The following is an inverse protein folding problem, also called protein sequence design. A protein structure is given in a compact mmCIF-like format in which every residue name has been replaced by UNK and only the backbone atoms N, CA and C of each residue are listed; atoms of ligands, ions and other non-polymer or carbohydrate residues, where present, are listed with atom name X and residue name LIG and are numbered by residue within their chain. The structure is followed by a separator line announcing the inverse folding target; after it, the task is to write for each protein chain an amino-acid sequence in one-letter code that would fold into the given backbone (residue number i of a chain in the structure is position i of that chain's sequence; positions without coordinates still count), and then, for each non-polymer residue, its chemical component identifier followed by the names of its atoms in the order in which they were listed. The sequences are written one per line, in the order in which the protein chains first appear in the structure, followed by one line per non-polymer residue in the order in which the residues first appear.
data_IF_995210582702
#
_entry.id   IF_995210582702
#
_cell.length_a   1.000
_cell.length_b   1.000
_cell.length_c   1.000
_cell.angle_alpha   90.00
_cell.angle_beta   90.00
_cell.angle_gamma   90.00
#
_symmetry.space_group_name_H-M   'P 1'
#
loop_
_entity.id
_entity.type
_entity.pdbx_description
1 polymer ?
#
# COMPACT_ATOMS: atom_id res chain seq x y z
N UNK A 1 12.81 -6.48 -14.99
CA UNK A 1 12.03 -7.18 -13.95
C UNK A 1 10.64 -7.13 -14.17
N UNK A 2 10.27 -8.12 -14.25
CA UNK A 2 8.92 -8.70 -14.31
C UNK A 2 7.85 -8.32 -13.65
N UNK A 3 6.49 -8.22 -13.88
CA UNK A 3 5.24 -8.32 -13.05
C UNK A 3 5.34 -8.94 -11.69
N UNK A 4 5.65 -10.21 -11.73
CA UNK A 4 6.13 -11.29 -10.85
C UNK A 4 7.29 -10.71 -9.75
N UNK A 5 8.21 -9.94 -10.16
CA UNK A 5 9.28 -9.55 -9.61
C UNK A 5 9.11 -8.69 -8.71
N UNK A 6 8.24 -7.59 -9.29
CA UNK A 6 7.83 -6.67 -8.36
C UNK A 6 6.75 -6.91 -7.80
N UNK A 7 5.69 -7.75 -8.09
CA UNK A 7 4.70 -8.45 -6.85
C UNK A 7 5.15 -9.00 -5.90
N UNK A 8 6.36 -9.98 -5.91
CA UNK A 8 7.21 -10.77 -5.17
C UNK A 8 7.47 -9.81 -4.15
N UNK A 9 8.28 -8.79 -4.84
CA UNK A 9 9.37 -7.74 -3.99
C UNK A 9 8.20 -7.31 -2.92
N UNK A 10 7.28 -6.33 -3.19
CA UNK A 10 6.44 -5.86 -2.28
C UNK A 10 5.24 -6.70 -1.26
N UNK A 11 5.46 -8.28 -1.83
CA UNK A 11 4.54 -9.05 -0.70
C UNK A 11 5.41 -9.80 0.09
N UNK A 12 6.91 -9.61 -0.10
CA UNK A 12 7.70 -9.90 1.15
C UNK A 12 7.40 -9.43 2.36
N UNK A 13 7.30 -8.12 2.03
CA UNK A 13 6.95 -6.68 3.08
C UNK A 13 5.35 -6.59 3.40
N UNK A 14 5.45 -7.28 4.64
CA UNK A 14 3.91 -7.25 5.66
C UNK A 14 3.78 -5.77 6.35
N UNK A 15 4.55 -4.82 6.32
CA UNK A 15 4.49 -3.56 6.47
C UNK A 15 4.68 -2.45 5.97
N UNK A 16 4.49 -1.22 5.99
CA UNK A 16 4.47 -0.16 4.86
C UNK A 16 4.37 0.88 5.55
N UNK A 17 5.17 2.49 5.40
CA UNK A 17 5.18 3.49 5.89
C UNK A 17 4.29 3.88 4.84
N UNK A 18 2.61 4.35 5.37
CA UNK A 18 1.57 5.34 4.68
C UNK A 18 1.85 6.47 5.19
N UNK A 19 1.55 7.30 3.94
CA UNK A 19 1.31 9.16 4.27
C UNK A 19 0.30 9.18 3.84
N UNK A 20 -0.54 10.63 4.60
CA UNK A 20 -1.45 10.87 4.16
C UNK A 20 -1.26 12.50 4.04
N UNK A 21 -2.18 13.45 4.06
CA UNK A 21 -2.11 15.02 3.78
C UNK A 21 -3.45 15.49 5.05
N UNK A 22 -3.57 15.79 6.26
CA UNK A 22 -4.83 16.64 6.66
C UNK A 22 -5.12 17.53 5.83
N UNK A 23 -6.16 18.17 6.76
CA UNK A 23 -6.82 19.01 6.19
C UNK A 23 -6.48 20.36 6.01
N UNK A 24 -5.03 20.71 7.01
CA UNK A 24 -4.41 21.60 6.97
C UNK A 24 -2.99 21.75 6.15
N UNK A 25 -2.82 20.84 5.43
CA UNK A 25 -1.48 20.20 4.18
C UNK A 25 -0.54 19.73 4.76
N UNK A 26 -0.48 19.33 6.45
CA UNK A 26 0.54 18.79 7.33
C UNK A 26 0.76 17.20 6.85
N UNK A 27 1.70 16.93 6.30
CA UNK A 27 1.87 15.62 5.87
C UNK A 27 1.99 15.03 6.86
N UNK A 28 1.43 13.57 6.90
CA UNK A 28 1.09 12.60 8.13
C UNK A 28 2.08 11.21 7.89
N UNK A 29 2.29 10.78 8.71
CA UNK A 29 2.65 9.45 8.38
C UNK A 29 2.60 8.27 9.52
N UNK A 30 2.19 7.04 9.06
CA UNK A 30 2.35 5.73 10.19
C UNK A 30 2.47 4.22 9.21
N UNK A 31 3.14 3.40 9.94
CA UNK A 31 3.64 2.13 9.55
C UNK A 31 2.14 1.74 9.86
N UNK A 32 1.38 0.90 8.69
CA UNK A 32 0.62 -0.24 8.50
C UNK A 32 0.67 -1.33 7.89
N UNK A 33 0.09 -2.52 8.27
CA UNK A 33 -0.10 -3.75 7.32
C UNK A 33 -0.51 -4.12 6.54
N UNK A 34 0.40 -4.12 5.52
CA UNK A 34 -0.06 -4.25 4.00
C UNK A 34 -0.27 -5.26 3.14
N UNK A 35 -1.56 -5.81 2.69
CA UNK A 35 -1.57 -6.82 1.34
C UNK A 35 -1.96 -5.95 0.26
N UNK A 36 -1.05 -7.07 -1.00
CA UNK A 36 -1.01 -6.69 -2.53
C UNK A 36 -1.84 -7.58 -3.00
N UNK A 37 -2.47 -7.07 -4.33
CA UNK A 37 -3.64 -7.75 -5.11
C UNK A 37 -2.43 -7.87 -5.81
N UNK A 38 -2.45 -8.70 -7.39
CA UNK A 38 -2.38 -8.76 -8.61
C UNK A 38 -2.27 -7.37 -9.36
N UNK A 39 -3.52 -6.57 -9.04
CA UNK A 39 -3.18 -5.22 -9.95
C UNK A 39 -2.59 -4.04 -9.33
N UNK A 40 -1.65 -4.49 -8.19
CA UNK A 40 -0.75 -3.52 -7.80
C UNK A 40 -1.57 -2.75 -6.92
N UNK A 41 -2.68 -2.69 -6.25
CA UNK A 41 -3.73 -2.49 -5.31
C UNK A 41 -2.89 -2.87 -3.77
N UNK A 42 -2.88 -1.75 -3.13
CA UNK A 42 -2.89 -1.81 -1.37
C UNK A 42 -3.92 -1.98 -1.13
N UNK A 43 -3.89 -3.28 0.16
CA UNK A 43 -5.48 -2.63 1.14
C UNK A 43 -4.38 -2.61 2.63
N UNK A 44 -5.37 -1.97 3.59
CA UNK A 44 -4.95 -2.31 5.16
C UNK A 44 -6.27 -2.03 5.39
N UNK A 45 -5.94 -2.35 7.18
CA UNK A 45 -7.17 -1.71 7.84
C UNK A 45 -7.16 -0.92 9.08
N UNK A 46 -8.05 -0.04 9.01
CA UNK A 46 -7.83 0.88 10.12
C UNK A 46 -9.03 1.30 11.15
N UNK A 47 -8.95 1.74 11.94
CA UNK A 47 -10.56 2.83 12.44
C UNK A 47 -10.67 3.80 11.58
N UNK A 48 -12.05 3.76 11.15
CA UNK A 48 -13.19 5.22 10.50
C UNK A 48 -11.88 6.75 11.16
N UNK A 49 -11.99 6.42 12.80
CA UNK A 49 -11.89 7.66 13.15
C UNK A 49 -10.33 8.21 13.30
N UNK A 50 -9.84 7.25 12.71
CA UNK A 50 -8.28 7.39 12.68
C UNK A 50 -7.64 8.95 11.68
N UNK A 51 -6.55 9.28 12.55
CA UNK A 51 -6.15 10.86 11.49
C UNK A 51 -6.13 9.78 9.85
N UNK A 52 -5.42 8.68 9.36
CA UNK A 52 -5.39 8.55 7.95
C UNK A 52 -6.38 8.11 7.48
N UNK A 53 -7.51 7.53 7.84
CA UNK A 53 -9.12 7.25 7.36
C UNK A 53 -9.34 9.14 7.16
N UNK A 54 -9.63 9.87 8.40
CA UNK A 54 -10.14 10.94 8.26
C UNK A 54 -9.56 11.93 6.99
N UNK A 55 -7.93 11.74 6.93
CA UNK A 55 -7.51 12.48 6.20
C UNK A 55 -7.82 12.12 4.37
N UNK A 56 -7.78 10.70 4.54
CA UNK A 56 -8.26 10.00 3.40
C UNK A 56 -9.69 10.01 2.33
N UNK A 57 -10.36 10.31 3.39
CA UNK A 57 -11.42 10.73 3.15
C UNK A 57 -12.10 11.96 2.74
N UNK A 58 -10.91 13.15 3.11
CA UNK A 58 -11.03 14.16 2.43
C UNK A 58 -10.12 14.60 1.43
N UNK A 59 -9.10 13.89 1.60
CA UNK A 59 -7.59 13.63 0.23
C UNK A 59 -7.50 12.36 0.19
N UNK A 60 -7.89 11.94 -0.94
CA UNK A 60 -7.63 10.44 -1.39
C UNK A 60 -6.49 10.09 -2.05
N UNK A 61 -5.50 11.21 -2.45
CA UNK A 61 -3.55 10.97 -2.13
C UNK A 61 -3.01 10.61 -1.46
N UNK A 62 -2.39 9.36 -1.64
CA UNK A 62 -1.36 8.69 -0.55
C UNK A 62 -0.28 7.82 -1.11
N UNK A 63 0.42 8.05 -0.52
CA UNK A 63 2.06 7.78 -0.69
C UNK A 63 1.85 6.20 0.45
N UNK A 64 2.71 5.54 0.11
CA UNK A 64 3.97 4.77 0.62
C UNK A 64 5.21 4.58 0.36
N UNK A 65 5.72 3.74 1.35
CA UNK A 65 7.19 3.64 1.11
C UNK A 65 7.20 2.21 1.80
N UNK A 66 7.78 1.09 0.86
CA UNK A 66 7.65 -0.29 1.23
C UNK A 66 8.86 -0.80 0.89
N UNK A 67 10.05 -1.61 1.69
CA UNK A 67 10.72 -2.29 1.68
C UNK A 67 11.44 -0.94 2.65
N UNK A 68 13.45 -1.38 2.38
CA UNK A 68 14.02 -0.85 3.38
C UNK A 68 15.41 -1.04 3.25
N UNK A 69 16.18 -0.90 4.72
CA UNK A 69 17.38 -2.09 5.03
C UNK A 69 17.30 -3.19 4.93
N UNK A 70 17.84 -4.25 4.35
CA UNK A 70 18.10 -5.64 4.89
C UNK A 70 19.41 -5.89 4.89
N UNK A 71 20.40 -6.83 5.25
CA UNK A 71 21.67 -6.90 5.26
C UNK A 71 22.37 -5.97 4.44
N UNK A 72 22.21 -4.80 5.08
CA UNK A 72 23.29 -3.63 4.41
C UNK A 72 22.82 -3.65 2.71
N UNK A 73 22.00 -4.34 2.55
CA UNK A 73 21.37 -3.49 1.36
C UNK A 73 20.04 -2.70 1.14
N UNK A 74 20.05 -1.68 0.67
CA UNK A 74 18.79 -0.95 0.58
C UNK A 74 17.75 -1.57 -0.73
N UNK A 75 16.78 -1.55 -0.58
CA UNK A 75 15.57 -1.86 -1.72
C UNK A 75 14.73 -0.81 -1.05
N UNK A 76 13.72 -0.98 -2.29
CA UNK A 76 12.37 -0.07 -1.66
C UNK A 76 11.80 0.02 -2.97
N UNK A 77 9.99 0.31 -2.63
CA UNK A 77 9.26 0.67 -3.78
C UNK A 77 8.23 1.76 -2.81
N UNK A 78 8.91 3.10 -3.50
CA UNK A 78 7.98 4.36 -3.61
C UNK A 78 6.75 4.05 -4.37
N UNK A 79 5.47 4.30 -3.75
CA UNK A 79 4.27 3.90 -4.42
C UNK A 79 3.51 5.31 -4.38
N UNK A 80 2.71 5.90 -5.07
CA UNK A 80 1.75 7.17 -5.00
C UNK A 80 0.10 5.85 -5.72
N UNK A 81 -0.92 6.80 -5.13
CA UNK A 81 -1.89 6.03 -5.67
C UNK A 81 -3.22 6.86 -4.68
N UNK A 82 -4.30 6.30 -5.13
CA UNK A 82 -5.61 6.71 -4.50
C UNK A 82 -6.56 6.00 -3.87
N UNK A 83 -6.83 6.81 -2.59
CA UNK A 83 -7.48 5.47 -1.59
C UNK A 83 -9.13 5.93 -1.96
N UNK A 84 -9.38 4.92 -1.69
CA UNK A 84 -10.77 4.52 -1.50
C UNK A 84 -11.54 3.37 -0.48
N UNK A 85 -12.59 3.77 -0.02
CA UNK A 85 -13.51 3.35 1.36
C UNK A 85 -14.15 2.07 0.03
N UNK A 86 -14.09 1.27 -0.05
CA UNK A 86 -14.69 -0.43 -0.90
C UNK A 86 -16.22 -0.55 -0.08
N UNK A 87 -17.19 -1.19 -0.73
CA UNK A 87 -18.30 -1.70 -0.48
C UNK A 87 -18.66 -2.39 -0.98
N UNK A 88 -19.78 -3.45 -0.39
CA UNK A 88 -20.69 -4.83 -0.73
C UNK A 88 -19.55 -6.20 -1.01
N UNK A 89 -19.78 -6.32 -2.99
CA UNK A 89 -19.20 -7.07 -3.47
C UNK A 89 -17.29 -6.90 -3.13
N UNK A 90 -17.18 -5.48 -3.71
CA UNK A 90 -15.82 -5.40 -3.32
C UNK A 90 -15.09 -5.26 -2.47
N UNK A 91 -15.59 -5.03 -1.45
CA UNK A 91 -15.43 -5.09 0.21
C UNK A 91 -14.80 -6.07 0.10
N UNK A 92 -16.06 -7.25 -0.04
CA UNK A 92 -15.72 -9.14 0.22
C UNK A 92 -14.22 -9.32 -0.13
N UNK A 93 -13.79 -8.99 -1.91
CA UNK A 93 -12.76 -9.13 -2.36
C UNK A 93 -11.48 -8.44 -1.41
N UNK A 94 -11.47 -6.74 -1.08
CA UNK A 94 -10.89 -6.78 -0.21
C UNK A 94 -10.30 -6.94 0.84
N UNK A 95 -11.03 -7.93 1.00
CA UNK A 95 -10.91 -8.16 2.73
C UNK A 95 -10.61 -9.65 2.44
N UNK A 96 -10.73 -10.27 1.60
CA UNK A 96 -10.51 -11.59 0.96
C UNK A 96 -8.86 -11.53 1.47
N UNK A 97 -7.98 -10.08 0.17
CA UNK A 97 -6.64 -9.93 -0.39
C UNK A 97 -6.38 -9.98 0.98
N UNK A 98 -7.08 -8.99 1.60
CA UNK A 98 -6.08 -8.43 3.25
C UNK A 98 -6.06 -9.93 4.41
N UNK A 99 -6.74 -10.67 4.50
CA UNK A 99 -6.71 -12.11 5.09
C UNK A 99 -6.09 -12.96 4.90
N UNK A 100 -5.66 -12.70 3.60
CA UNK A 100 -4.48 -13.88 3.29
C UNK A 100 -3.06 -13.75 3.53
N UNK A 101 -3.01 -12.25 3.65
CA UNK A 101 -1.73 -11.91 4.56
C UNK A 101 -2.07 -11.81 6.12
N UNK A 102 -3.49 -11.40 6.56
CA UNK A 102 -3.60 -11.25 7.54
C UNK A 102 -4.73 -11.78 8.42
N UNK A 103 -4.44 -12.94 8.88
CA UNK A 103 -5.74 -14.39 8.87
C UNK A 103 -6.16 -13.92 10.14
N UNK A 104 -5.54 -12.74 11.41
CA UNK A 104 -6.01 -12.37 12.97
C UNK A 104 -7.14 -11.16 12.57
N UNK A 105 -6.60 -10.27 11.09
CA UNK A 105 -7.64 -9.25 10.48
C UNK A 105 -8.98 -9.97 11.14
N UNK A 106 -9.47 -10.96 10.53
CA UNK A 106 -10.93 -11.22 10.88
C UNK A 106 -11.82 -11.27 12.04
N UNK A 107 -10.76 -11.57 13.23
CA UNK A 107 -10.96 -11.06 14.87
C UNK A 107 -11.28 -9.79 14.80
N UNK A 108 -10.85 -8.50 13.83
CA UNK A 108 -11.32 -7.56 14.11
C UNK A 108 -12.42 -6.84 13.57
N UNK A 109 -13.14 -7.93 12.74
CA UNK A 109 -14.17 -7.17 12.25
C UNK A 109 -15.53 -6.85 12.82
N UNK A 110 -15.54 -7.52 14.38
CA UNK A 110 -16.27 -7.06 15.24
C UNK A 110 -16.02 -5.80 16.03
N UNK A 111 -14.89 -4.78 15.66
CA UNK A 111 -14.55 -4.07 16.26
C UNK A 111 -15.33 -2.71 15.28
N UNK A 112 -16.36 -1.79 16.77
CA UNK A 112 -16.56 -0.77 15.90
C UNK A 112 -15.73 0.42 14.98
N UNK A 113 -16.42 0.61 14.15
CA UNK A 113 -16.00 1.55 13.31
C UNK A 113 -14.11 1.18 12.53
N UNK A 114 -14.62 0.25 12.29
CA UNK A 114 -13.19 -0.88 11.52
C UNK A 114 -13.34 -0.21 10.20
N UNK A 115 -12.57 0.03 9.38
CA UNK A 115 -12.85 -0.13 7.72
C UNK A 115 -12.07 -0.69 6.99
N UNK A 116 -11.55 -1.02 5.81
CA UNK A 116 -10.67 -1.45 5.18
C UNK A 116 -10.83 -0.76 3.71
N UNK A 117 -9.24 -0.04 3.64
CA UNK A 117 -9.06 0.79 2.66
C UNK A 117 -7.92 0.49 1.47
N UNK A 118 -9.02 0.54 0.24
CA UNK A 118 -7.79 0.26 -1.26
C UNK A 118 -7.05 1.13 -1.65
N UNK A 119 -5.99 0.81 -2.30
CA UNK A 119 -5.64 2.48 -2.87
C UNK A 119 -5.11 1.85 -3.60
N UNK A 120 -5.38 2.20 -5.37
CA UNK A 120 -5.31 1.93 -6.49
C UNK A 120 -3.74 2.75 -6.96
N UNK A 121 -2.79 2.29 -7.85
CA UNK A 121 -1.56 2.93 -8.07
C UNK A 121 -1.95 3.96 -9.14
N UNK A 122 -1.27 4.73 -9.31
CA UNK A 122 -0.74 5.93 -9.52
C UNK A 122 0.24 5.93 -10.81
N UNK A 123 1.71 5.28 -9.62
CA UNK A 123 2.73 5.11 -10.28
C UNK A 123 3.73 4.74 -8.56
N UNK A 124 4.83 3.61 -9.37
CA UNK A 124 5.95 3.19 -8.69
C UNK A 124 6.79 2.76 -9.02
N UNK A 125 7.77 3.31 -8.22
CA UNK A 125 9.64 3.50 -8.40
C UNK A 125 9.41 2.11 -7.83
N UNK A 126 10.77 1.31 -8.22
CA UNK A 126 11.57 0.06 -7.71
C UNK A 126 12.93 1.22 -7.34
N UNK A 127 13.84 0.58 -6.27
CA UNK A 127 15.06 0.64 -6.29
C UNK A 127 16.15 0.24 -5.30
N UNK A 128 16.64 -0.62 -6.41
CA UNK A 128 17.84 -1.75 -5.36
C UNK A 128 19.36 -0.55 -5.80
N UNK A 129 19.90 -0.47 -4.40
CA UNK A 129 21.06 0.12 -4.01
C UNK A 129 22.21 -0.89 -4.67
N UNK A 130 22.08 -2.00 -4.61
CA UNK A 130 23.10 -3.43 -4.24
C UNK A 130 23.98 -3.35 -5.82
N UNK A 131 23.51 -2.86 -6.78
CA UNK A 131 24.55 -2.97 -8.23
C UNK A 131 24.88 -1.41 -8.14
N UNK A 132 26.06 -1.22 -8.89
CA UNK A 132 26.64 0.01 -9.20
C UNK A 132 26.47 0.42 -10.47
N UNK A 133 26.15 0.74 -11.36
CA UNK A 133 25.34 1.59 -11.08
C UNK A 133 23.68 1.23 -10.31
N UNK A 134 22.86 2.10 -9.20
CA UNK A 134 22.21 1.37 -8.88
C UNK A 134 20.45 1.39 -10.08
N UNK A 135 19.95 0.34 -9.58
CA UNK A 135 19.00 -0.15 -10.39
C UNK A 135 17.52 0.65 -9.66
N UNK A 136 17.09 1.72 -10.65
CA UNK A 136 16.00 2.47 -10.52
C UNK A 136 14.91 2.24 -11.73
N UNK A 137 13.72 2.00 -11.70
CA UNK A 137 12.90 1.46 -11.84
C UNK A 137 11.73 2.48 -12.32
N UNK A 138 10.75 2.91 -12.84
CA UNK A 138 9.69 3.44 -12.50
C UNK A 138 8.29 3.29 -13.69
N UNK A 139 6.93 2.83 -13.12
CA UNK A 139 6.11 2.51 -13.64
C UNK A 139 4.70 3.48 -13.18
N UNK A 140 4.68 4.44 -14.17
CA UNK A 140 2.86 4.92 -14.28
C UNK A 140 1.90 3.54 -14.33
N UNK A 141 0.54 4.73 -14.14
CA UNK A 141 -0.24 3.54 -14.40
C UNK A 141 -0.55 2.74 -15.99
N UNK A 142 -0.27 3.05 -16.66
CA UNK A 142 -0.11 2.74 -18.36
C UNK A 142 0.67 1.31 -18.10
N UNK A 143 1.99 1.69 -17.73
CA UNK A 143 3.40 0.95 -17.66
C UNK A 143 2.97 -0.37 -16.68
N UNK A 144 2.13 -0.14 -15.76
CA UNK A 144 1.58 -1.21 -14.91
C UNK A 144 0.76 -2.31 -15.20
N UNK A 145 -0.06 -1.49 -16.14
CA UNK A 145 -0.81 -2.52 -16.80
C UNK A 145 -0.44 -3.60 -18.07
N UNK A 146 0.97 -3.31 -18.34
CA UNK A 146 1.60 -3.45 -19.40
C UNK A 146 2.59 -4.69 -19.02
N UNK A 147 3.18 -4.71 -17.63
CA UNK A 147 3.88 -5.59 -16.62
C UNK A 147 3.40 -6.73 -16.96
#
# INVERSE_FOLDING_TARGET
MTRTDLLTFMRAEKFAVQTSVSRTYAPQAAVVGIAVSDDFELVFDTLADSRKAVNLRANPSVAFVIGGIRDDVVRTVQYEGVADFPFGDELRRVQETYFSVFPDGRDRLHWKGLVHVRVKPLWIRYSNYEPQPPLVLEFDAAALRLL
#
